data_IF_008418906638
#
_entry.id   IF_008418906638
#
_cell.length_a   1.000
_cell.length_b   1.000
_cell.length_c   1.000
_cell.angle_alpha   90.00
_cell.angle_beta   90.00
_cell.angle_gamma   90.00
#
_symmetry.space_group_name_H-M   'P 1'
#
loop_
_entity.id
_entity.type
_entity.pdbx_description
1 polymer ?
#
# COMPACT_ATOMS: atom_id res chain seq x y z
N UNK A 1 -1.38 14.12 -28.20
CA UNK A 1 -2.02 15.41 -27.43
C UNK A 1 -2.30 15.23 -25.92
N UNK A 2 -2.07 16.47 -26.06
CA UNK A 2 -1.95 16.69 -24.48
C UNK A 2 -3.84 17.38 -24.16
N UNK A 3 -4.14 16.95 -23.17
CA UNK A 3 -5.78 17.23 -22.84
C UNK A 3 -5.43 18.09 -21.55
N UNK A 4 -6.15 19.29 -21.17
CA UNK A 4 -6.30 19.73 -20.09
C UNK A 4 -7.76 19.18 -19.70
N UNK A 5 -7.36 18.72 -18.50
CA UNK A 5 -8.79 18.21 -17.45
C UNK A 5 -9.10 19.19 -16.51
N UNK A 6 -8.24 19.85 -15.45
CA UNK A 6 -8.76 20.45 -14.67
C UNK A 6 -7.72 21.15 -14.34
N UNK A 7 -7.82 22.49 -13.67
CA UNK A 7 -7.04 23.40 -13.37
C UNK A 7 -5.80 23.22 -14.09
N UNK A 8 -4.15 22.65 -13.31
CA UNK A 8 -3.32 22.59 -14.18
C UNK A 8 -2.58 21.01 -14.51
N UNK A 9 -4.27 19.66 -14.16
CA UNK A 9 -4.01 18.52 -14.52
C UNK A 9 -4.33 18.34 -15.82
N UNK A 10 -3.17 17.81 -16.52
CA UNK A 10 -3.18 17.36 -17.94
C UNK A 10 -3.34 15.69 -17.93
N UNK A 11 -3.84 15.40 -19.30
CA UNK A 11 -3.85 13.69 -19.50
C UNK A 11 -3.15 13.39 -20.91
N UNK A 12 -2.30 12.76 -20.93
CA UNK A 12 -1.98 12.27 -22.76
C UNK A 12 -1.73 10.58 -22.50
N UNK A 13 -1.42 10.34 -23.86
CA UNK A 13 -1.10 9.14 -24.49
C UNK A 13 0.00 8.87 -24.01
N UNK A 14 0.97 8.10 -24.05
CA UNK A 14 1.92 7.64 -24.35
C UNK A 14 3.27 8.79 -25.27
N UNK A 15 2.50 8.82 -26.45
CA UNK A 15 3.04 10.04 -27.68
C UNK A 15 3.12 11.00 -27.48
N UNK A 16 1.96 11.51 -26.42
CA UNK A 16 1.90 12.74 -26.09
C UNK A 16 2.99 13.31 -25.13
N UNK A 17 4.28 12.67 -25.23
CA UNK A 17 5.33 13.02 -24.10
C UNK A 17 6.48 13.49 -24.88
N UNK A 18 5.56 14.47 -26.13
CA UNK A 18 7.26 15.00 -27.24
C UNK A 18 7.40 16.37 -25.93
N UNK A 19 8.72 16.46 -25.76
CA UNK A 19 9.46 17.60 -24.59
C UNK A 19 8.35 19.46 -25.69
N UNK A 20 8.40 19.17 -26.42
CA UNK A 20 7.49 20.79 -26.92
C UNK A 20 6.40 21.44 -26.69
N UNK A 21 5.57 19.93 -26.46
CA UNK A 21 4.23 19.79 -25.79
C UNK A 21 4.11 20.00 -24.34
N UNK A 22 4.99 19.15 -23.44
CA UNK A 22 4.92 19.74 -22.21
C UNK A 22 5.60 21.13 -21.93
N UNK A 23 6.70 21.63 -22.50
CA UNK A 23 6.70 23.03 -22.19
C UNK A 23 6.21 24.01 -22.53
N UNK A 24 5.35 24.00 -23.15
CA UNK A 24 4.10 24.58 -23.67
C UNK A 24 3.24 24.66 -22.83
N UNK A 25 2.59 23.68 -22.01
CA UNK A 25 1.44 23.91 -20.84
C UNK A 25 2.17 23.80 -19.81
N UNK A 26 3.44 24.20 -19.31
CA UNK A 26 4.56 24.07 -18.37
C UNK A 26 4.40 23.42 -17.29
N UNK A 27 3.88 22.22 -18.05
CA UNK A 27 4.38 20.47 -17.07
C UNK A 27 5.60 20.39 -16.26
N UNK A 28 5.70 20.88 -14.71
CA UNK A 28 6.52 20.13 -14.24
C UNK A 28 6.94 18.75 -13.50
N UNK A 29 5.54 18.12 -13.78
CA UNK A 29 5.47 16.78 -12.84
C UNK A 29 4.94 15.61 -14.00
N UNK A 30 6.05 14.64 -14.22
CA UNK A 30 5.24 13.69 -15.29
C UNK A 30 4.91 12.51 -14.25
N UNK A 31 3.74 11.88 -14.16
CA UNK A 31 2.86 10.70 -13.77
C UNK A 31 2.88 9.85 -14.94
N UNK A 32 3.27 8.44 -14.75
CA UNK A 32 3.52 7.14 -15.99
C UNK A 32 2.68 6.58 -15.21
N UNK A 33 1.82 6.01 -15.62
CA UNK A 33 0.84 4.91 -15.35
C UNK A 33 1.02 3.69 -16.30
N UNK A 34 2.02 3.17 -16.32
CA UNK A 34 2.59 2.23 -17.47
C UNK A 34 3.90 1.60 -16.71
N UNK A 35 4.18 0.24 -17.18
CA UNK A 35 5.28 -0.39 -17.13
C UNK A 35 6.23 -0.44 -18.26
N UNK A 36 6.89 -0.34 -17.90
CA UNK A 36 8.26 -0.53 -19.29
C UNK A 36 8.94 0.44 -19.27
N UNK A 37 9.60 0.73 -20.36
CA UNK A 37 10.94 2.05 -20.24
C UNK A 37 10.16 3.49 -20.77
N UNK A 38 10.63 4.38 -19.93
CA UNK A 38 10.16 5.78 -20.43
C UNK A 38 10.63 6.48 -21.61
N UNK A 39 10.67 7.79 -22.04
CA UNK A 39 10.93 8.29 -22.97
C UNK A 39 12.18 9.03 -22.62
N UNK A 40 13.50 9.26 -23.29
CA UNK A 40 14.31 10.10 -22.86
C UNK A 40 14.21 11.48 -22.69
N UNK A 41 13.30 11.73 -23.35
CA UNK A 41 12.38 13.58 -23.17
C UNK A 41 12.03 13.80 -22.09
N UNK A 42 11.05 13.11 -21.19
CA UNK A 42 10.97 13.05 -19.75
C UNK A 42 12.17 13.27 -18.87
N UNK A 43 13.03 12.86 -18.86
CA UNK A 43 14.41 12.79 -18.27
C UNK A 43 14.66 14.47 -17.26
N UNK A 44 13.94 15.92 -17.69
CA UNK A 44 14.20 16.58 -17.10
C UNK A 44 13.33 16.97 -16.24
N UNK A 45 12.45 16.49 -15.78
CA UNK A 45 11.23 16.77 -15.32
C UNK A 45 11.04 15.85 -14.14
N UNK A 46 10.47 16.34 -13.32
CA UNK A 46 10.34 15.21 -12.20
C UNK A 46 9.08 14.31 -12.23
N UNK A 47 9.41 12.83 -11.82
CA UNK A 47 8.84 11.98 -12.35
C UNK A 47 8.30 10.86 -11.48
N UNK A 48 6.92 10.51 -11.66
CA UNK A 48 7.24 9.19 -10.90
C UNK A 48 6.49 7.98 -11.92
N UNK A 49 6.77 6.73 -11.74
CA UNK A 49 6.50 5.37 -12.62
C UNK A 49 6.08 4.85 -11.85
N UNK A 50 4.48 4.71 -11.84
CA UNK A 50 3.84 3.59 -11.08
C UNK A 50 3.71 1.94 -12.63
N UNK A 51 3.71 0.94 -12.27
CA UNK A 51 3.83 -0.21 -13.07
C UNK A 51 2.82 -0.84 -13.26
N UNK A 52 1.73 -0.63 -13.69
CA UNK A 52 0.60 -1.12 -13.79
C UNK A 52 -0.06 -1.85 -15.18
N UNK A 53 -0.37 -3.21 -15.33
CA UNK A 53 -1.32 -3.14 -16.93
C UNK A 53 -2.57 -3.21 -16.70
N UNK A 54 -2.82 -2.72 -18.25
CA UNK A 54 -4.20 -2.95 -18.45
C UNK A 54 -5.04 -4.00 -18.35
N UNK A 55 -5.12 -4.37 -17.10
CA UNK A 55 -6.26 -6.14 -17.59
C UNK A 55 -7.16 -5.90 -16.43
N UNK A 56 -7.61 -7.13 -16.40
CA UNK A 56 -8.53 -6.96 -15.29
C UNK A 56 -8.43 -7.14 -14.47
N UNK A 57 -7.15 -8.11 -13.91
CA UNK A 57 -6.76 -8.46 -12.50
C UNK A 57 -5.87 -7.85 -11.98
N UNK A 58 -5.41 -6.81 -12.32
CA UNK A 58 -4.44 -5.17 -11.91
C UNK A 58 -5.49 -4.28 -10.83
N UNK A 59 -4.91 -4.60 -9.68
CA UNK A 59 -5.32 -3.47 -8.41
C UNK A 59 -5.02 -2.09 -8.79
N UNK A 60 -5.56 -1.07 -9.49
CA UNK A 60 -5.16 -0.04 -9.68
C UNK A 60 -5.40 0.89 -8.42
N UNK A 61 -6.32 0.28 -7.47
CA UNK A 61 -6.20 1.26 -5.98
C UNK A 61 -5.16 1.24 -5.32
N UNK A 62 -4.51 0.33 -5.28
CA UNK A 62 -3.22 0.19 -4.51
C UNK A 62 -1.89 1.06 -5.02
N UNK A 63 -1.86 1.47 -5.97
CA UNK A 63 -1.14 2.59 -6.47
C UNK A 63 -1.76 4.08 -6.01
N UNK A 64 -3.20 4.16 -5.74
CA UNK A 64 -3.63 5.78 -5.37
C UNK A 64 -2.95 6.39 -4.52
N UNK A 65 -2.73 6.14 -3.27
CA UNK A 65 -1.99 6.78 -2.19
C UNK A 65 -0.77 7.58 -2.39
N UNK A 66 0.44 6.90 -3.27
CA UNK A 66 1.53 7.15 -3.86
C UNK A 66 1.13 8.02 -5.34
N UNK A 67 0.64 7.50 -6.06
CA UNK A 67 -0.21 8.85 -7.06
C UNK A 67 -0.50 10.27 -6.86
N UNK A 68 -1.14 10.04 -5.54
CA UNK A 68 -2.02 11.56 -5.09
C UNK A 68 -1.05 12.10 -4.20
N UNK A 69 0.10 11.40 -3.46
CA UNK A 69 1.01 12.12 -2.96
C UNK A 69 2.04 13.29 -3.89
N UNK A 70 1.98 12.37 -4.91
CA UNK A 70 2.83 12.67 -6.12
C UNK A 70 2.24 14.40 -6.40
N UNK A 71 0.84 14.22 -6.81
CA UNK A 71 0.45 14.95 -7.51
C UNK A 71 -0.08 16.19 -6.97
N UNK A 72 -0.53 16.14 -5.29
CA UNK A 72 -0.47 16.50 -4.44
C UNK A 72 0.65 17.77 -4.28
N UNK A 73 2.19 17.07 -4.14
CA UNK A 73 3.58 17.93 -4.50
C UNK A 73 3.72 18.81 -5.50
N UNK A 74 3.23 18.16 -6.89
CA UNK A 74 3.33 19.00 -7.74
C UNK A 74 2.25 20.16 -8.04
N UNK A 75 0.90 20.19 -7.22
CA UNK A 75 -0.30 21.52 -7.39
C UNK A 75 -0.11 21.85 -6.20
N UNK A 76 0.28 21.61 -5.22
CA UNK A 76 0.25 22.41 -4.03
C UNK A 76 1.60 22.36 -3.17
N UNK A 77 2.30 21.60 -3.41
CA UNK A 77 3.56 21.70 -2.73
C UNK A 77 3.61 20.52 -1.39
N UNK A 78 2.72 19.64 -0.97
CA UNK A 78 2.83 19.57 -0.03
C UNK A 78 2.11 17.93 -0.25
N UNK A 79 2.41 16.80 0.62
CA UNK A 79 2.34 15.80 0.94
C UNK A 79 0.86 15.71 1.97
N UNK A 80 -0.20 14.01 1.50
CA UNK A 80 -0.67 14.05 2.68
C UNK A 80 -2.52 14.83 2.43
N UNK A 81 -3.55 14.59 2.90
CA UNK A 81 -5.09 14.75 2.65
C UNK A 81 -5.33 16.34 3.56
N UNK A 82 -4.47 16.98 4.43
CA UNK A 82 -4.86 17.83 5.24
C UNK A 82 -4.91 19.45 4.81
N UNK A 83 -4.38 19.53 3.65
CA UNK A 83 -4.42 20.99 3.22
C UNK A 83 -4.78 20.88 1.48
N UNK A 84 -5.55 20.10 0.46
CA UNK A 84 -5.96 20.12 -0.63
C UNK A 84 -7.21 20.14 -0.83
N UNK A 85 -7.37 21.33 -1.24
CA UNK A 85 -8.75 22.23 -1.59
C UNK A 85 -8.22 22.75 -3.05
N UNK A 86 -9.24 22.27 -4.24
CA UNK A 86 -9.21 23.24 -5.61
C UNK A 86 -9.74 24.27 -5.40
N UNK A 87 -9.89 25.46 -4.40
CA UNK A 87 -9.88 26.40 -3.98
C UNK A 87 -8.58 26.72 -4.27
N UNK A 88 -7.91 26.53 -3.77
CA UNK A 88 -6.19 26.72 -3.96
C UNK A 88 -5.46 26.87 -5.47
N UNK A 89 -4.68 28.08 -5.67
CA UNK A 89 -3.89 28.18 -6.65
C UNK A 89 -3.04 26.59 -6.88
N UNK A 90 -2.72 26.36 -8.04
CA UNK A 90 -1.94 25.23 -8.05
C UNK A 90 -0.88 25.98 -8.33
N UNK A 91 -0.22 25.45 -8.02
CA UNK A 91 1.96 25.93 -7.78
C UNK A 91 2.69 25.37 -8.91
N UNK A 92 2.12 24.09 -9.79
CA UNK A 92 2.90 23.72 -10.54
C UNK A 92 1.38 23.05 -11.53
N UNK A 93 2.08 22.19 -12.85
CA UNK A 93 0.92 21.14 -13.56
C UNK A 93 1.94 20.05 -13.85
N UNK A 94 0.84 19.24 -13.93
CA UNK A 94 0.80 17.94 -14.15
C UNK A 94 0.44 16.72 -14.97
N UNK A 95 1.60 16.58 -16.15
CA UNK A 95 1.25 15.57 -16.85
C UNK A 95 0.84 14.23 -16.31
N UNK A 96 -0.23 13.60 -16.16
CA UNK A 96 -0.87 12.24 -16.30
C UNK A 96 -1.07 11.00 -17.10
N UNK A 97 -0.17 10.35 -17.70
CA UNK A 97 -0.42 8.97 -18.53
C UNK A 97 -0.36 8.13 -18.64
N UNK A 98 -0.56 7.21 -19.57
CA UNK A 98 -0.58 5.98 -19.53
C UNK A 98 -0.06 5.40 -21.41
N UNK A 99 -0.19 4.45 -21.83
CA UNK A 99 0.05 4.15 -23.35
C UNK A 99 -1.04 4.75 -24.21
N UNK A 100 -2.19 4.41 -24.18
CA UNK A 100 -3.20 5.02 -24.91
C UNK A 100 -3.77 6.37 -23.99
N UNK A 101 -3.72 6.58 -23.25
CA UNK A 101 -4.58 7.46 -22.00
C UNK A 101 -5.89 7.43 -22.10
N UNK A 102 -6.13 6.43 -22.23
CA UNK A 102 -7.67 6.12 -22.46
C UNK A 102 -8.76 5.64 -21.10
N UNK A 103 -7.38 4.18 -20.32
CA UNK A 103 -8.08 3.80 -19.38
C UNK A 103 -7.22 4.30 -17.90
N UNK A 104 -6.06 3.45 -17.79
CA UNK A 104 -5.06 3.59 -16.58
C UNK A 104 -5.23 4.81 -16.27
N UNK A 105 -4.39 5.99 -17.09
CA UNK A 105 -4.55 7.24 -16.66
C UNK A 105 -5.76 8.15 -16.16
N UNK A 106 -6.94 7.98 -17.01
CA UNK A 106 -7.79 8.69 -16.28
C UNK A 106 -8.14 7.79 -15.36
N UNK A 107 -8.22 7.06 -15.01
CA UNK A 107 -8.82 6.17 -13.78
C UNK A 107 -8.26 6.85 -12.58
N UNK A 108 -7.09 7.12 -12.91
CA UNK A 108 -6.00 8.20 -11.54
C UNK A 108 -6.89 9.51 -11.57
N UNK A 109 -7.17 9.49 -12.45
CA UNK A 109 -7.39 11.28 -12.91
C UNK A 109 -8.76 10.86 -12.26
N UNK A 110 -9.80 10.08 -12.22
CA UNK A 110 -11.37 9.63 -11.81
C UNK A 110 -10.95 9.85 -10.26
N UNK A 111 -10.11 8.89 -9.54
CA UNK A 111 -10.21 8.93 -8.58
C UNK A 111 -9.63 9.79 -7.40
N UNK A 112 -8.89 10.63 -7.91
CA UNK A 112 -7.95 11.78 -7.66
C UNK A 112 -9.42 13.18 -7.88
N UNK A 113 -10.01 13.38 -8.59
CA UNK A 113 -11.05 13.90 -8.41
C UNK A 113 -12.30 13.91 -7.13
N UNK A 114 -12.77 12.63 -7.21
CA UNK A 114 -13.76 11.93 -5.95
C UNK A 114 -12.76 12.34 -4.93
N UNK A 115 -11.47 12.00 -4.73
CA UNK A 115 -11.03 12.06 -3.40
C UNK A 115 -10.87 13.91 -2.88
N UNK A 116 -10.49 14.42 -4.09
CA UNK A 116 -9.90 15.68 -3.93
C UNK A 116 -11.08 16.82 -4.34
N UNK A 117 -11.59 16.30 -4.92
CA UNK A 117 -12.76 17.81 -5.77
C UNK A 117 -13.91 17.25 -5.55
N UNK A 118 -14.25 16.23 -4.55
CA UNK A 118 -15.71 16.07 -4.06
C UNK A 118 -16.67 15.33 -5.15
N UNK A 119 -16.17 15.13 -6.83
CA UNK A 119 -16.82 14.77 -7.80
C UNK A 119 -17.12 13.40 -7.33
N UNK A 120 -18.83 12.97 -8.23
CA UNK A 120 -19.20 11.86 -7.83
C UNK A 120 -18.16 10.70 -9.01
N UNK A 121 -17.96 9.92 -9.16
CA UNK A 121 -17.74 8.87 -10.12
C UNK A 121 -18.41 9.25 -11.52
N UNK A 122 -19.57 9.62 -12.05
CA UNK A 122 -20.28 9.97 -13.51
C UNK A 122 -19.71 11.62 -13.37
N UNK A 123 -19.58 12.08 -12.52
CA UNK A 123 -18.73 13.75 -12.82
C UNK A 123 -17.66 13.82 -13.28
N UNK A 124 -16.88 13.37 -12.40
CA UNK A 124 -15.01 12.55 -12.63
C UNK A 124 -15.31 12.34 -14.08
N UNK A 125 -15.88 11.03 -14.06
CA UNK A 125 -15.67 10.46 -16.03
C UNK A 125 -15.67 11.85 -17.06
N UNK A 126 -16.89 12.50 -16.20
CA UNK A 126 -17.60 13.13 -17.66
C UNK A 126 -16.62 14.58 -17.53
N UNK A 127 -16.36 14.83 -16.68
CA UNK A 127 -15.18 16.06 -16.94
C UNK A 127 -13.68 15.70 -17.79
N UNK A 128 -13.56 14.21 -17.95
CA UNK A 128 -12.35 14.25 -19.11
C UNK A 128 -13.31 14.14 -20.60
N UNK A 129 -14.61 13.14 -20.41
CA UNK A 129 -14.61 12.63 -21.52
C UNK A 129 -15.24 14.19 -22.32
N UNK A 130 -15.54 15.53 -22.01
CA UNK A 130 -16.05 16.24 -22.17
C UNK A 130 -14.43 17.04 -22.83
N UNK A 131 -13.22 16.39 -22.65
CA UNK A 131 -12.06 16.88 -23.12
C UNK A 131 -11.66 15.64 -24.13
N UNK A 132 -11.71 14.85 -23.84
CA UNK A 132 -11.42 13.44 -25.12
C UNK A 132 -12.69 12.93 -25.49
N UNK A 133 -13.24 13.85 -25.99
CA UNK A 133 -14.26 13.24 -27.06
C UNK A 133 -14.88 12.20 -27.18
N UNK A 134 -15.44 11.87 -26.00
CA UNK A 134 -16.14 10.29 -25.55
C UNK A 134 -15.24 8.77 -26.12
N UNK A 135 -13.85 9.22 -26.15
CA UNK A 135 -12.53 8.31 -26.54
C UNK A 135 -12.15 7.35 -25.22
N UNK A 136 -12.85 7.72 -23.96
CA UNK A 136 -12.37 7.26 -22.53
C UNK A 136 -12.59 6.27 -22.56
N UNK A 137 -12.30 4.89 -22.31
CA UNK A 137 -12.33 3.75 -22.17
C UNK A 137 -11.88 2.86 -21.02
N UNK A 138 -12.24 3.14 -19.77
CA UNK A 138 -11.78 1.93 -18.62
C UNK A 138 -12.40 1.10 -18.80
N UNK A 139 -10.97 0.01 -18.26
CA UNK A 139 -11.46 -1.33 -18.20
C UNK A 139 -12.76 -1.58 -17.26
N UNK A 140 -13.57 -2.62 -17.78
CA UNK A 140 -14.78 -2.43 -15.98
C UNK A 140 -13.90 -3.40 -14.91
N UNK A 141 -13.15 -3.62 -15.03
CA UNK A 141 -12.06 -4.02 -13.54
C UNK A 141 -12.09 -2.43 -12.53
N UNK A 142 -11.22 -1.79 -13.44
CA UNK A 142 -11.13 -0.39 -13.30
C UNK A 142 -12.55 0.79 -12.82
N UNK A 143 -13.63 0.14 -13.34
CA UNK A 143 -14.91 0.70 -12.93
C UNK A 143 -15.27 0.48 -11.62
N UNK A 144 -15.24 -0.85 -12.08
CA UNK A 144 -15.74 -1.89 -10.69
C UNK A 144 -14.62 -1.24 -9.51
N UNK A 145 -13.63 -0.98 -9.19
CA UNK A 145 -12.56 -0.38 -8.45
C UNK A 145 -12.92 1.17 -8.09
N UNK A 146 -13.31 1.84 -9.44
CA UNK A 146 -14.04 3.20 -8.90
C UNK A 146 -15.06 3.71 -8.24
N UNK A 147 -16.02 2.64 -8.30
CA UNK A 147 -17.13 2.41 -7.27
C UNK A 147 -16.88 2.17 -6.26
N UNK A 148 -16.09 1.25 -5.95
CA UNK A 148 -15.81 0.72 -4.35
C UNK A 148 -14.93 1.97 -4.16
N UNK A 149 -14.09 2.91 -5.04
CA UNK A 149 -12.76 4.26 -4.26
C UNK A 149 -14.44 5.11 -3.44
N UNK A 150 -15.16 5.50 -4.54
CA UNK A 150 -16.45 6.38 -4.53
C UNK A 150 -17.03 6.15 -3.12
N UNK A 151 -17.48 4.39 -2.90
CA UNK A 151 -18.01 4.35 -1.60
C UNK A 151 -17.69 4.26 -0.82
N UNK A 152 -16.26 4.49 -0.72
CA UNK A 152 -15.01 4.38 1.15
C UNK A 152 -14.81 6.21 0.89
N UNK A 153 -15.47 7.10 0.39
CA UNK A 153 -15.12 8.16 0.17
C UNK A 153 -13.40 8.68 0.06
N UNK A 154 -13.13 8.29 -0.73
CA UNK A 154 -11.58 7.55 -1.02
C UNK A 154 -10.61 7.69 -0.13
N UNK A 155 -11.42 6.76 1.13
CA UNK A 155 -10.45 6.29 2.33
C UNK A 155 -10.35 4.79 1.83
N UNK A 156 -8.71 4.46 1.75
CA UNK A 156 -8.44 3.38 1.63
C UNK A 156 -8.12 2.49 2.50
N UNK A 157 -8.18 2.76 3.44
CA UNK A 157 -8.02 2.29 5.29
C UNK A 157 -9.72 1.71 5.37
N UNK A 158 -10.56 1.63 4.67
CA UNK A 158 -12.17 1.75 5.57
C UNK A 158 -12.44 0.38 5.42
N UNK A 159 -13.38 -0.29 6.28
CA UNK A 159 -13.79 -1.76 6.08
C UNK A 159 -13.91 -2.10 4.41
N UNK A 160 -15.41 -1.60 4.00
CA UNK A 160 -15.40 -1.83 2.23
C UNK A 160 -14.48 -1.82 1.30
N UNK A 161 -13.02 -1.28 1.53
CA UNK A 161 -11.97 -1.40 0.44
C UNK A 161 -11.58 -2.83 1.27
N UNK A 162 -11.36 -2.84 2.40
CA UNK A 162 -10.80 -4.24 3.13
C UNK A 162 -11.75 -5.65 2.44
N UNK A 163 -12.88 -5.33 2.55
CA UNK A 163 -14.02 -6.49 2.14
C UNK A 163 -13.82 -6.41 0.22
N UNK A 164 -13.54 -5.44 -0.31
CA UNK A 164 -13.35 -5.29 -1.66
C UNK A 164 -12.04 -5.93 -1.77
N UNK A 165 -11.08 -5.92 -0.96
CA UNK A 165 -9.35 -6.71 -1.58
C UNK A 165 -9.53 -8.26 -1.40
N UNK A 166 -10.57 -8.49 -0.27
CA UNK A 166 -10.38 -10.17 0.31
C UNK A 166 -11.59 -10.82 -1.13
N UNK A 167 -12.06 -10.09 -1.67
CA UNK A 167 -13.38 -10.56 -2.75
C UNK A 167 -12.42 -10.59 -4.44
N UNK A 168 -11.41 -9.43 -4.65
CA UNK A 168 -10.88 -8.99 -5.68
C UNK A 168 -10.16 -10.32 -6.24
N UNK A 169 -9.36 -10.47 -4.74
CA UNK A 169 -8.34 -11.26 -4.94
C UNK A 169 -8.91 -13.45 -4.77
N UNK A 170 -10.34 -13.13 -4.18
CA UNK A 170 -10.95 -14.80 -4.58
C UNK A 170 -10.27 -15.30 -5.94
N UNK A 171 -11.32 -13.83 -6.94
CA UNK A 171 -10.70 -14.52 -8.52
C UNK A 171 -9.71 -15.02 -9.13
N UNK A 172 -8.68 -14.67 -8.60
CA UNK A 172 -7.57 -15.65 -8.72
C UNK A 172 -7.06 -17.04 -8.22
N UNK A 173 -8.27 -17.59 -7.16
CA UNK A 173 -8.25 -18.72 -6.50
C UNK A 173 -8.69 -19.88 -6.94
N UNK A 174 -9.21 -19.81 -8.41
CA UNK A 174 -9.09 -21.20 -9.26
C UNK A 174 -8.51 -21.53 -9.92
N UNK A 175 -8.10 -21.10 -10.95
CA UNK A 175 -6.27 -20.80 -11.71
C UNK A 175 -5.12 -20.97 -11.16
N UNK A 176 -5.13 -20.06 -9.91
CA UNK A 176 -3.49 -20.23 -9.43
C UNK A 176 -3.70 -21.23 -8.63
N UNK A 177 -4.90 -22.17 -8.01
CA UNK A 177 -4.59 -23.57 -7.36
C UNK A 177 -4.08 -24.65 -8.20
N UNK A 178 -4.15 -24.17 -9.23
CA UNK A 178 -4.17 -25.47 -10.47
C UNK A 178 -2.50 -25.56 -11.10
N UNK A 179 -2.01 -23.56 -11.53
CA UNK A 179 -0.52 -23.97 -11.34
C UNK A 179 0.19 -23.55 -10.28
N UNK A 180 0.21 -23.78 -9.07
CA UNK A 180 1.07 -24.28 -8.30
C UNK A 180 1.96 -25.83 -7.78
N UNK A 181 1.23 -26.76 -9.07
CA UNK A 181 1.61 -27.97 -9.11
C UNK A 181 2.50 -28.48 -10.59
N UNK A 182 2.38 -27.73 -11.08
CA UNK A 182 3.25 -28.13 -12.35
C UNK A 182 4.11 -26.76 -13.26
N UNK A 183 5.49 -26.79 -13.05
CA UNK A 183 6.02 -26.04 -13.82
C UNK A 183 6.57 -24.47 -12.97
N UNK A 184 7.43 -24.89 -12.22
CA UNK A 184 9.08 -24.97 -11.69
C UNK A 184 9.51 -25.30 -13.38
N UNK A 185 9.21 -24.53 -14.32
CA UNK A 185 10.86 -23.65 -15.24
C UNK A 185 10.67 -23.18 -16.19
N UNK A 186 12.01 -21.82 -16.09
CA UNK A 186 11.88 -20.73 -16.91
C UNK A 186 10.89 -19.37 -17.45
N UNK A 187 11.96 -18.07 -16.48
CA UNK A 187 12.38 -17.08 -17.19
C UNK A 187 12.30 -15.87 -16.28
N UNK A 188 12.99 -15.75 -15.73
CA UNK A 188 13.93 -14.44 -14.94
C UNK A 188 13.41 -13.21 -15.15
N UNK A 189 13.19 -12.64 -14.39
CA UNK A 189 13.74 -11.35 -13.80
C UNK A 189 13.37 -11.07 -12.45
N UNK A 190 15.07 -10.59 -12.18
CA UNK A 190 15.29 -10.57 -10.59
C UNK A 190 14.74 -9.48 -9.66
N UNK A 191 13.63 -9.78 -8.85
CA UNK A 191 13.93 -9.05 -7.63
C UNK A 191 14.13 -9.90 -7.12
N UNK A 192 15.22 -9.30 -5.98
CA UNK A 192 15.45 -9.56 -5.24
C UNK A 192 14.84 -9.98 -3.79
N UNK A 193 14.66 -11.19 -4.05
CA UNK A 193 13.66 -11.93 -3.13
C UNK A 193 14.27 -12.40 -2.01
N UNK A 194 14.18 -11.50 -0.69
CA UNK A 194 14.76 -11.45 0.35
C UNK A 194 14.62 -12.64 1.33
N UNK A 195 15.49 -13.96 1.25
CA UNK A 195 15.40 -14.89 1.05
C UNK A 195 15.25 -15.05 2.87
N UNK A 196 14.27 -15.36 3.49
CA UNK A 196 13.65 -15.40 4.71
C UNK A 196 15.04 -15.89 5.69
N UNK A 197 15.68 -15.00 5.92
CA UNK A 197 17.10 -15.52 6.74
C UNK A 197 16.60 -16.33 8.69
N UNK A 198 14.96 -17.09 8.49
CA UNK A 198 14.86 -17.77 9.55
C UNK A 198 13.63 -17.75 9.77
N UNK A 199 13.11 -18.59 10.69
CA UNK A 199 11.00 -18.38 10.59
C UNK A 199 11.37 -18.57 12.66
N UNK A 200 10.02 -17.90 12.47
CA UNK A 200 9.41 -18.37 13.90
C UNK A 200 8.48 -19.65 13.73
N UNK A 201 8.76 -20.35 14.69
CA UNK A 201 7.54 -21.39 15.38
C UNK A 201 7.49 -21.47 16.52
N UNK A 202 5.93 -22.72 16.46
CA UNK A 202 5.69 -22.44 18.28
C UNK A 202 6.84 -23.72 18.69
N UNK A 203 7.17 -22.84 20.26
CA UNK A 203 8.03 -24.09 21.06
C UNK A 203 7.43 -25.11 21.38
N UNK A 204 6.10 -25.44 21.24
CA UNK A 204 5.29 -26.92 22.15
C UNK A 204 5.37 -27.65 20.77
N UNK A 205 5.03 -27.10 19.51
CA UNK A 205 4.13 -28.09 18.46
C UNK A 205 5.06 -28.17 17.43
N UNK A 206 6.35 -27.06 17.61
CA UNK A 206 7.25 -26.51 15.75
C UNK A 206 6.71 -26.41 14.77
N UNK A 207 5.29 -26.36 15.03
CA UNK A 207 4.63 -25.93 13.45
C UNK A 207 5.59 -24.20 13.70
N UNK A 208 5.56 -24.25 11.97
CA UNK A 208 6.28 -23.08 11.48
C UNK A 208 4.80 -22.15 11.44
N UNK A 209 4.76 -20.47 12.20
CA UNK A 209 4.17 -19.05 12.24
C UNK A 209 4.29 -18.42 11.71
N UNK A 210 5.11 -17.98 10.85
CA UNK A 210 5.91 -16.54 10.26
C UNK A 210 7.40 -16.94 9.97
N UNK A 211 7.78 -16.08 8.81
CA UNK A 211 9.36 -16.01 7.97
C UNK A 211 9.83 -14.71 8.74
N UNK A 212 10.75 -14.59 8.46
CA UNK A 212 12.04 -13.13 8.84
C UNK A 212 11.27 -12.39 8.33
N UNK A 213 11.40 -12.48 6.86
CA UNK A 213 10.52 -11.12 5.89
C UNK A 213 8.78 -10.78 6.28
N UNK A 214 8.17 -11.28 6.90
CA UNK A 214 7.09 -11.18 7.82
C UNK A 214 6.70 -10.43 9.08
N UNK A 215 8.14 -10.36 9.54
CA UNK A 215 8.49 -9.83 10.86
C UNK A 215 8.62 -8.23 10.83
N UNK A 216 7.82 -7.28 11.48
CA UNK A 216 7.82 -5.78 11.59
C UNK A 216 9.13 -5.43 12.60
N UNK A 217 9.92 -5.16 12.04
CA UNK A 217 10.94 -4.35 12.98
C UNK A 217 10.56 -2.92 13.33
N UNK A 218 10.74 -3.25 15.04
CA UNK A 218 10.25 -1.55 15.65
C UNK A 218 11.69 -1.18 16.60
N UNK A 219 12.03 -0.15 16.46
CA UNK A 219 13.21 0.62 16.99
C UNK A 219 12.67 1.05 18.21
N UNK A 220 13.43 1.26 19.35
CA UNK A 220 13.22 1.48 20.90
C UNK A 220 13.21 3.05 20.68
N UNK A 221 12.10 3.23 21.51
CA UNK A 221 12.64 5.20 21.57
C UNK A 221 13.82 5.88 22.05
N UNK A 222 13.73 6.85 22.15
CA UNK A 222 15.08 7.47 22.61
C UNK A 222 14.74 7.85 23.47
N UNK A 223 15.73 7.66 24.76
CA UNK A 223 15.72 7.77 26.26
C UNK A 223 15.08 8.93 26.46
N UNK A 224 15.21 10.33 25.65
CA UNK A 224 14.13 11.54 25.82
C UNK A 224 12.59 11.10 25.59
N UNK A 225 12.38 10.38 25.22
CA UNK A 225 10.87 10.26 24.68
C UNK A 225 10.07 9.65 25.93
N UNK A 226 8.65 10.53 25.87
CA UNK A 226 7.66 9.77 27.05
C UNK A 226 7.52 8.75 26.77
N UNK A 227 8.02 7.49 25.81
CA UNK A 227 7.39 6.66 25.54
C UNK A 227 8.73 5.70 25.75
N UNK A 228 10.00 5.77 26.85
CA UNK A 228 11.06 5.36 27.39
C UNK A 228 10.61 4.60 28.62
N UNK A 229 9.31 5.26 29.43
CA UNK A 229 9.05 5.24 30.54
C UNK A 229 7.68 4.41 30.78
N UNK A 230 7.47 3.70 31.31
CA UNK A 230 6.02 3.29 31.94
C UNK A 230 5.49 3.82 33.30
N UNK A 231 4.12 4.35 33.19
CA UNK A 231 3.63 4.80 34.52
C UNK A 231 2.79 4.21 35.02
N UNK A 232 2.58 4.26 35.96
CA UNK A 232 1.70 3.33 36.50
C UNK A 232 0.51 4.36 37.56
N UNK A 233 -0.51 4.99 37.23
CA UNK A 233 -1.24 5.91 37.82
C UNK A 233 -2.27 5.17 38.48
N UNK A 234 -2.45 6.09 39.30
CA UNK A 234 -3.15 6.01 41.16
C UNK A 234 -4.23 7.10 40.74
N UNK A 235 -5.34 7.72 40.71
CA UNK A 235 -5.94 8.77 39.86
C UNK A 235 -5.19 9.45 39.11
N UNK A 236 -5.04 10.94 39.60
CA UNK A 236 -4.30 11.67 38.28
C UNK A 236 -2.73 11.70 39.36
N UNK A 237 -2.11 10.72 40.57
CA UNK A 237 -0.91 11.08 40.38
C UNK A 237 -0.31 9.83 40.12
N UNK A 238 1.06 10.14 39.27
CA UNK A 238 1.85 8.76 39.26
C UNK A 238 2.35 7.86 40.29
N UNK A 239 1.78 6.78 40.42
CA UNK A 239 2.52 6.09 41.51
C UNK A 239 3.83 5.57 41.21
N UNK A 240 4.15 4.88 39.91
CA UNK A 240 5.60 4.06 39.89
C UNK A 240 5.69 4.15 38.39
N UNK A 241 7.04 4.57 38.13
CA UNK A 241 7.51 4.30 36.99
C UNK A 241 8.86 3.40 36.66
N UNK A 242 8.69 2.61 35.55
CA UNK A 242 9.87 1.85 34.94
C UNK A 242 10.25 2.05 33.49
N UNK A 243 11.25 1.49 33.72
CA UNK A 243 12.17 2.08 32.58
C UNK A 243 11.46 0.96 31.71
N UNK A 244 11.63 1.32 30.00
CA UNK A 244 11.74 0.38 29.19
C UNK A 244 12.51 -0.28 29.08
N UNK A 245 12.30 -1.72 28.36
CA UNK A 245 13.14 -3.03 28.63
C UNK A 245 14.22 -2.72 27.46
N UNK A 246 15.37 -3.08 27.89
CA UNK A 246 16.26 -3.52 26.52
C UNK A 246 15.89 -4.42 25.77
N UNK A 247 15.54 -5.66 25.83
CA UNK A 247 14.84 -6.67 25.08
C UNK A 247 12.94 -6.75 25.02
N UNK A 248 12.87 -6.68 23.86
CA UNK A 248 11.11 -7.06 23.28
C UNK A 248 10.70 -8.05 23.15
N UNK A 249 9.54 -8.08 23.96
CA UNK A 249 8.94 -9.15 24.59
C UNK A 249 8.31 -9.76 23.54
N UNK A 250 8.00 -9.42 22.16
CA UNK A 250 7.03 -9.33 21.27
C UNK A 250 7.80 -9.48 19.97
N UNK A 251 7.07 -10.43 18.80
CA UNK A 251 7.55 -10.07 17.41
C UNK A 251 6.59 -9.67 16.82
N UNK A 252 6.24 -8.77 16.12
CA UNK A 252 5.54 -8.10 15.69
C UNK A 252 5.45 -8.44 14.01
N UNK A 253 4.15 -8.61 13.64
CA UNK A 253 3.60 -8.85 12.21
C UNK A 253 3.62 -7.73 11.68
N UNK A 254 4.07 -7.89 9.92
CA UNK A 254 3.54 -7.12 8.96
C UNK A 254 1.76 -7.02 8.72
N UNK A 255 1.45 -8.61 8.72
CA UNK A 255 0.06 -8.62 8.21
C UNK A 255 0.07 -9.79 8.67
N UNK A 256 -1.91 -10.00 9.23
CA UNK A 256 -2.21 -10.99 9.34
C UNK A 256 -1.77 -12.38 8.44
N UNK A 257 -1.56 -13.35 9.34
CA UNK A 257 -1.09 -14.58 8.03
C UNK A 257 -2.21 -15.29 8.04
N UNK A 258 -2.28 -16.26 6.99
CA UNK A 258 -3.44 -17.14 7.15
C UNK A 258 -3.73 -18.07 7.89
N UNK A 259 -3.38 -18.33 8.86
CA UNK A 259 -3.51 -19.63 10.12
C UNK A 259 -3.95 -18.02 11.61
N UNK A 260 -3.93 -17.01 11.40
CA UNK A 260 -4.66 -16.22 11.84
C UNK A 260 -5.98 -16.04 11.78
N UNK A 261 -7.03 -16.53 12.40
CA UNK A 261 -8.38 -16.52 12.66
C UNK A 261 -8.64 -14.80 13.40
N UNK A 262 -9.02 -13.72 12.27
CA UNK A 262 -9.49 -12.78 12.98
C UNK A 262 -11.04 -12.02 12.80
N UNK A 263 -11.90 -12.66 13.95
CA UNK A 263 -13.20 -12.20 13.82
C UNK A 263 -13.27 -10.51 13.02
N UNK A 264 -14.31 -10.68 12.54
CA UNK A 264 -14.64 -9.03 11.76
C UNK A 264 -14.94 -8.49 12.75
N UNK A 265 -15.64 -8.29 14.03
CA UNK A 265 -16.46 -7.53 14.74
C UNK A 265 -15.41 -7.02 16.13
N UNK A 266 -14.42 -7.99 16.15
CA UNK A 266 -13.60 -7.97 17.56
C UNK A 266 -12.17 -7.12 17.09
N UNK A 267 -12.17 -5.78 17.90
CA UNK A 267 -11.25 -4.26 18.21
C UNK A 267 -10.00 -5.20 18.66
N UNK A 268 -9.68 -6.45 19.16
CA UNK A 268 -8.39 -7.20 19.96
C UNK A 268 -8.74 -8.57 20.17
N UNK A 269 -8.11 -8.97 19.99
CA UNK A 269 -7.75 -10.41 20.57
C UNK A 269 -6.97 -11.51 20.43
N UNK A 270 -6.74 -13.04 20.63
CA UNK A 270 -5.64 -13.81 21.05
C UNK A 270 -5.39 -14.74 19.55
N UNK A 271 -4.61 -14.96 19.54
CA UNK A 271 -3.68 -15.81 18.57
C UNK A 271 -3.75 -17.31 19.26
N UNK A 272 -3.77 -18.03 18.72
CA UNK A 272 -4.02 -19.62 19.38
C UNK A 272 -2.95 -20.49 17.86
N UNK A 273 -2.29 -21.14 18.66
CA UNK A 273 -1.60 -22.44 17.54
C UNK A 273 -2.43 -23.09 16.67
N UNK A 274 -2.15 -22.90 15.20
CA UNK A 274 -3.39 -24.09 14.68
C UNK A 274 -3.33 -25.53 14.93
N UNK A 275 -1.94 -26.16 15.12
CA UNK A 275 -1.77 -27.52 15.52
C UNK A 275 -1.75 -27.53 16.82
N UNK A 276 -1.54 -27.03 17.77
CA UNK A 276 -1.50 -27.52 19.39
C UNK A 276 -2.21 -26.40 20.53
N UNK A 277 -3.37 -25.14 19.81
CA UNK A 277 -3.94 -24.44 20.17
C UNK A 277 -3.73 -23.75 21.38
N UNK A 278 -2.01 -23.62 21.55
CA UNK A 278 -1.55 -23.08 23.06
C UNK A 278 -1.45 -21.60 22.35
N UNK A 279 -1.84 -20.61 23.44
CA UNK A 279 -2.26 -19.10 23.12
C UNK A 279 -0.29 -18.83 22.60
N UNK A 280 -0.70 -18.02 21.49
CA UNK A 280 0.83 -17.80 21.40
C UNK A 280 1.27 -16.36 21.36
N UNK A 281 0.14 -15.45 21.25
CA UNK A 281 -0.17 -13.96 21.59
C UNK A 281 -1.71 -13.37 21.23
N UNK A 282 -1.50 -12.12 20.14
CA UNK A 282 -2.37 -11.42 19.78
C UNK A 282 -2.60 -10.46 18.95
N UNK A 283 -3.69 -9.64 18.60
CA UNK A 283 -3.74 -8.09 18.09
C UNK A 283 -4.60 -7.40 18.58
N UNK A 284 -4.08 -6.45 18.28
CA UNK A 284 -5.18 -4.92 18.55
C UNK A 284 -5.26 -4.24 17.81
N UNK A 285 -6.03 -3.97 16.68
CA UNK A 285 -6.48 -2.87 15.86
C UNK A 285 -5.77 -1.27 16.32
N UNK A 286 -6.00 -0.67 17.43
CA UNK A 286 -5.87 0.13 17.89
C UNK A 286 -4.15 -0.06 18.32
N UNK A 287 -3.69 -0.63 18.05
CA UNK A 287 -1.96 -0.90 18.48
C UNK A 287 -1.90 -1.14 19.37
N UNK A 288 -0.34 -1.58 20.13
CA UNK A 288 -0.08 -2.06 21.08
C UNK A 288 1.28 -1.24 21.45
N UNK A 289 1.55 -0.86 22.78
CA UNK A 289 2.90 -1.11 23.49
C UNK A 289 4.08 -2.00 23.33
N UNK A 290 4.98 -1.90 22.72
CA UNK A 290 6.01 -3.26 22.85
C UNK A 290 7.01 -3.13 24.38
N UNK A 291 7.03 -4.01 24.62
CA UNK A 291 8.14 -3.47 26.49
C UNK A 291 9.17 -2.78 26.06
N UNK A 292 9.55 -2.51 25.00
CA UNK A 292 10.96 -1.22 25.31
C UNK A 292 10.17 -0.29 24.64
N UNK A 293 9.04 -0.11 24.47
CA UNK A 293 8.41 1.21 24.48
C UNK A 293 7.82 1.84 23.05
N UNK A 294 8.25 0.99 21.80
CA UNK A 294 7.63 1.46 20.89
C UNK A 294 6.54 1.04 20.82
N UNK A 295 5.39 2.31 20.22
CA UNK A 295 4.07 1.98 19.67
C UNK A 295 4.18 1.26 18.61
N UNK A 296 3.09 0.37 17.91
CA UNK A 296 3.07 -0.44 17.21
C UNK A 296 1.89 -0.24 16.75
N UNK A 297 1.35 -0.22 15.05
CA UNK A 297 -0.08 -0.06 14.63
C UNK A 297 -0.48 -0.45 13.68
N UNK A 298 -0.60 -1.55 12.68
CA UNK A 298 -1.28 -2.39 13.80
C UNK A 298 -0.80 -3.80 14.38
N UNK A 299 -1.07 -3.40 15.81
CA UNK A 299 -0.30 -4.98 16.31
C UNK A 299 -0.67 -6.18 16.16
N UNK A 300 -0.51 -6.86 15.43
CA UNK A 300 -0.19 -8.35 15.67
C UNK A 300 1.14 -8.83 15.44
N UNK A 301 0.64 -9.47 16.89
CA UNK A 301 2.17 -9.71 17.91
C UNK A 301 2.22 -11.48 18.21
N UNK A 302 2.98 -11.85 18.25
CA UNK A 302 3.56 -13.14 19.01
C UNK A 302 4.64 -12.93 19.92
N UNK A 303 4.07 -13.58 21.32
CA UNK A 303 4.80 -13.93 22.45
C UNK A 303 6.28 -14.15 22.14
N UNK A 304 7.32 -13.62 22.47
CA UNK A 304 8.99 -14.44 22.67
C UNK A 304 9.26 -15.37 23.52
N UNK A 305 8.45 -15.43 24.67
CA UNK A 305 7.71 -16.72 25.39
C UNK A 305 7.22 -17.90 24.85
N UNK A 306 6.67 -17.45 23.82
CA UNK A 306 5.65 -19.00 23.34
C UNK A 306 6.36 -19.32 21.28
N UNK A 307 7.28 -18.39 21.16
CA UNK A 307 7.79 -18.94 19.68
C UNK A 307 8.84 -18.56 20.01
N UNK A 308 9.81 -20.02 19.01
CA UNK A 308 11.50 -19.75 18.75
C UNK A 308 11.53 -19.00 17.31
N UNK A 309 12.93 -18.23 17.20
CA UNK A 309 13.20 -18.16 15.99
C UNK A 309 14.36 -18.74 15.37
N UNK A 310 14.36 -19.59 14.57
CA UNK A 310 14.86 -20.73 14.13
C UNK A 310 15.84 -19.94 12.66
N UNK A 311 16.94 -19.43 12.74
CA UNK A 311 17.53 -19.13 11.71
C UNK A 311 17.76 -20.20 9.90
N UNK A 312 17.81 -19.75 9.28
CA UNK A 312 17.90 -20.91 8.16
C UNK A 312 18.98 -21.09 7.52
N UNK A 313 19.97 -22.13 7.32
CA UNK A 313 21.11 -22.00 6.96
C UNK A 313 21.20 -21.01 5.55
N UNK A 314 22.31 -20.51 4.70
CA UNK A 314 22.07 -20.06 3.70
C UNK A 314 22.43 -21.54 2.85
N UNK A 315 21.51 -21.26 1.83
CA UNK A 315 21.42 -22.97 1.00
C UNK A 315 22.80 -22.53 -0.15
N UNK A 316 23.65 -22.81 -0.04
CA UNK A 316 25.19 -23.43 -0.28
C UNK A 316 25.00 -23.58 -2.10
N UNK A 317 24.62 -22.45 -2.76
CA UNK A 317 24.30 -22.60 -4.63
C UNK A 317 25.49 -23.47 -4.91
N UNK A 318 25.88 -24.41 -4.39
CA UNK A 318 26.47 -25.35 -5.91
C UNK A 318 26.39 -25.56 -6.96
N UNK A 319 27.00 -25.15 -7.55
CA UNK A 319 27.13 -25.11 -8.79
C UNK A 319 26.46 -25.92 -9.45
N UNK A 320 25.22 -25.24 -10.38
CA UNK A 320 25.04 -26.23 -11.79
C UNK A 320 25.05 -25.49 -12.82
#
# INVERSE_FOLDING_TARGET
MIYRIIGNIYLSSFEGLADTDLQAHRISHVLSVVPGPLPKAIHSYTRLQLPINDDLTSNILAILPESFDFINNCLYNTTGSASISPRFPHKGAILIHCHEGLSRAPTVVVCYLIKFYKLSMKQAIYAIQRKLEDKININESFLKQIEVFESCKGDLTSDAYRDFLIEFNKGDSKEALNQFHTQNDSDSKQIEEEEPSGVLRCKICREILAKSTQILPHVKPDESSRHATFHKKMGNHIHSSFEASADCSHYFLKDPLKWMKLPKEELEGKFHCVKCQSKLGGYSWKGSRCSCGSWVIPSFHLSTSKVDYIKLAPVDKQKV
#
